data_IF_681604052413
#
_entry.id   IF_681604052413
#
_cell.length_a   1.000
_cell.length_b   1.000
_cell.length_c   1.000
_cell.angle_alpha   90.00
_cell.angle_beta   90.00
_cell.angle_gamma   90.00
#
_symmetry.space_group_name_H-M   'P 1'
#
loop_
_entity.id
_entity.type
_entity.pdbx_description
1 polymer ?
#
# COMPACT_ATOMS: atom_id res chain seq x y z
N UNK A 1 -18.71 -1.63 13.72
CA UNK A 1 -17.77 -3.11 13.97
C UNK A 1 -16.82 -3.04 12.70
N UNK A 2 -15.46 -2.53 12.84
CA UNK A 2 -14.58 -2.03 11.53
C UNK A 2 -13.91 -3.03 11.55
N UNK A 3 -13.97 -4.33 10.15
CA UNK A 3 -12.70 -5.77 10.09
C UNK A 3 -11.77 -5.17 9.29
N UNK A 4 -10.80 -5.66 9.53
CA UNK A 4 -9.38 -5.39 9.25
C UNK A 4 -8.92 -6.52 8.59
N UNK A 5 -8.48 -7.08 7.64
CA UNK A 5 -7.63 -8.36 7.49
C UNK A 5 -6.27 -7.98 7.62
N UNK A 6 -4.99 -8.89 8.38
CA UNK A 6 -4.05 -8.28 8.50
C UNK A 6 -3.15 -9.47 7.81
N UNK A 7 -2.30 -9.40 7.12
CA UNK A 7 -1.16 -10.86 6.70
C UNK A 7 -0.12 -10.55 7.62
N UNK A 8 -0.09 -12.10 7.97
CA UNK A 8 0.86 -12.83 8.80
C UNK A 8 1.15 -14.15 8.73
N UNK A 9 2.12 -14.30 9.38
CA UNK A 9 3.18 -16.25 8.90
C UNK A 9 3.03 -16.65 10.13
N UNK A 10 3.02 -17.75 10.14
CA UNK A 10 3.37 -18.89 11.48
C UNK A 10 4.87 -19.37 11.25
N UNK A 11 5.07 -18.99 12.18
CA UNK A 11 6.78 -20.26 12.53
C UNK A 11 6.88 -21.38 12.44
N UNK A 12 7.77 -22.13 12.74
CA UNK A 12 8.23 -23.32 12.97
C UNK A 12 7.68 -23.53 14.82
N UNK A 13 7.77 -22.48 15.57
CA UNK A 13 7.61 -22.44 17.08
C UNK A 13 6.28 -22.18 17.34
N UNK A 14 5.25 -21.89 16.07
CA UNK A 14 4.11 -21.46 16.19
C UNK A 14 3.74 -19.87 16.99
N UNK A 15 4.58 -19.12 16.29
CA UNK A 15 4.65 -17.61 16.62
C UNK A 15 3.63 -16.95 15.26
N UNK A 16 2.84 -16.06 15.68
CA UNK A 16 2.53 -15.25 14.24
C UNK A 16 3.19 -14.04 14.31
N UNK A 17 3.59 -14.23 13.31
CA UNK A 17 4.81 -12.67 12.56
C UNK A 17 3.44 -12.03 11.82
N UNK A 18 3.46 -10.80 12.41
CA UNK A 18 2.49 -10.03 11.17
C UNK A 18 3.70 -9.49 10.68
N UNK A 19 2.88 -8.94 9.02
CA UNK A 19 3.90 -8.26 7.96
C UNK A 19 3.99 -6.81 8.57
N UNK A 20 3.16 -6.46 8.92
CA UNK A 20 2.71 -5.02 9.37
C UNK A 20 2.21 -4.68 10.38
N UNK A 21 2.30 -3.38 11.61
CA UNK A 21 1.81 -3.43 13.08
C UNK A 21 0.50 -3.05 12.61
N UNK A 22 -0.32 -3.43 13.69
CA UNK A 22 -1.72 -3.33 13.43
C UNK A 22 -1.74 -2.14 14.57
N UNK A 23 -2.65 -0.93 13.44
CA UNK A 23 -2.83 0.15 14.34
C UNK A 23 -4.04 0.33 15.01
N UNK A 24 -3.99 -0.34 16.19
CA UNK A 24 -5.25 0.41 17.12
C UNK A 24 -4.94 1.06 18.43
N UNK A 25 -6.31 1.30 19.43
CA UNK A 25 -6.12 2.00 20.07
C UNK A 25 -6.44 1.13 21.84
N UNK A 26 -5.83 1.08 22.57
CA UNK A 26 -5.90 0.28 23.58
C UNK A 26 -5.38 -1.20 23.69
N UNK A 27 -6.31 -2.27 23.91
CA UNK A 27 -6.37 -3.87 23.86
C UNK A 27 -7.30 -3.98 23.08
N UNK A 28 -7.53 -5.18 22.13
CA UNK A 28 -8.24 -5.26 21.58
C UNK A 28 -8.15 -7.11 21.53
N UNK A 29 -9.52 -7.42 21.41
CA UNK A 29 -9.71 -8.43 20.99
C UNK A 29 -9.65 -9.36 19.16
N UNK A 30 -8.93 -10.34 18.85
CA UNK A 30 -8.43 -10.56 17.74
C UNK A 30 -9.27 -12.15 16.97
N UNK A 31 -9.37 -12.26 16.13
CA UNK A 31 -9.47 -13.59 15.55
C UNK A 31 -8.90 -13.58 14.59
N UNK A 32 -7.81 -15.53 14.78
CA UNK A 32 -6.93 -15.79 13.98
C UNK A 32 -7.47 -16.43 13.18
N UNK A 33 -7.52 -16.56 11.93
CA UNK A 33 -7.45 -17.81 11.03
C UNK A 33 -6.32 -18.12 10.23
N UNK A 34 -5.86 -19.77 10.12
CA UNK A 34 -4.28 -20.72 10.27
C UNK A 34 -5.05 -21.17 9.28
N UNK A 35 -4.16 -20.77 7.55
CA UNK A 35 -4.27 -20.91 6.53
C UNK A 35 -3.22 -22.46 6.07
N UNK A 36 -3.68 -23.67 5.50
CA UNK A 36 -2.73 -24.53 5.36
C UNK A 36 -2.05 -24.13 4.41
N UNK A 37 -1.49 -22.80 3.84
CA UNK A 37 -0.92 -22.80 2.70
C UNK A 37 0.96 -22.55 2.62
N UNK A 38 1.81 -23.12 2.18
CA UNK A 38 2.97 -22.71 2.02
C UNK A 38 3.61 -21.60 1.74
N UNK A 39 4.25 -20.41 2.59
CA UNK A 39 4.58 -19.46 2.37
C UNK A 39 5.55 -18.96 1.30
N UNK A 40 5.39 -18.55 0.39
CA UNK A 40 6.62 -18.18 -0.74
C UNK A 40 7.99 -17.24 0.02
N UNK A 41 8.96 -17.74 -0.47
CA UNK A 41 9.82 -16.51 0.19
C UNK A 41 9.96 -15.29 -0.14
N UNK A 42 9.50 -14.75 -1.26
CA UNK A 42 8.98 -13.70 -1.50
C UNK A 42 8.21 -12.88 -0.85
N UNK A 43 6.65 -13.42 -0.25
CA UNK A 43 6.02 -12.79 0.53
C UNK A 43 6.56 -13.01 1.90
N UNK A 44 7.28 -13.36 2.60
CA UNK A 44 8.18 -12.88 3.65
C UNK A 44 9.06 -11.54 3.57
N UNK A 45 9.34 -10.77 2.54
CA UNK A 45 9.81 -9.90 2.32
C UNK A 45 9.28 -8.72 2.38
N UNK A 46 9.21 -7.43 2.65
CA UNK A 46 8.89 -6.36 2.22
C UNK A 46 9.15 -6.33 1.27
N UNK A 47 8.09 -5.51 0.39
CA UNK A 47 8.27 -5.08 -0.71
C UNK A 47 9.55 -3.52 -0.66
N UNK A 48 10.52 -3.84 -1.61
CA UNK A 48 11.53 -3.13 -1.69
C UNK A 48 10.77 -2.12 -2.03
N UNK A 49 10.87 -0.52 -1.14
CA UNK A 49 10.87 0.81 -1.80
C UNK A 49 11.44 1.56 -3.17
N UNK A 50 11.04 2.36 -3.81
CA UNK A 50 11.65 2.55 -4.89
C UNK A 50 12.48 1.79 -5.63
N UNK A 51 11.38 0.91 -6.30
CA UNK A 51 12.28 0.33 -7.16
C UNK A 51 12.60 0.71 -8.54
N UNK A 52 12.32 1.43 -9.07
CA UNK A 52 12.88 2.78 -9.89
C UNK A 52 13.69 3.79 -9.41
N UNK A 53 14.05 3.97 -8.28
CA UNK A 53 15.08 4.94 -7.80
C UNK A 53 16.08 5.55 -9.07
N UNK A 54 16.08 6.86 -9.07
CA UNK A 54 16.93 7.31 -9.86
C UNK A 54 16.55 7.19 -11.31
N UNK A 55 15.45 6.40 -12.10
CA UNK A 55 15.27 6.05 -13.16
C UNK A 55 13.79 7.34 -13.50
N UNK A 56 13.51 7.71 -12.57
CA UNK A 56 12.77 9.39 -12.61
C UNK A 56 13.31 10.50 -12.56
N UNK A 57 13.17 11.24 -13.42
CA UNK A 57 14.04 12.63 -13.22
C UNK A 57 12.27 13.82 -12.65
N UNK A 58 12.51 14.14 -11.77
CA UNK A 58 11.46 15.11 -11.72
C UNK A 58 11.82 16.60 -11.98
N UNK A 59 11.06 17.17 -12.97
CA UNK A 59 11.42 18.17 -13.55
C UNK A 59 11.01 19.49 -12.34
N UNK A 60 12.02 20.41 -12.53
CA UNK A 60 12.21 21.37 -11.61
C UNK A 60 10.84 22.09 -11.57
N UNK A 61 10.32 22.20 -12.53
CA UNK A 61 8.55 22.89 -12.27
C UNK A 61 7.51 21.34 -12.36
N UNK A 62 7.44 20.48 -11.17
CA UNK A 62 6.61 19.71 -11.52
C UNK A 62 5.70 20.32 -10.35
N UNK A 63 5.98 20.85 -9.07
CA UNK A 63 5.38 21.97 -8.49
C UNK A 63 4.29 22.76 -9.12
N UNK A 64 5.00 23.32 -10.38
CA UNK A 64 3.90 24.21 -10.84
C UNK A 64 2.77 23.72 -11.35
N UNK A 65 1.64 24.75 -11.22
CA UNK A 65 0.15 24.68 -11.85
C UNK A 65 0.31 23.80 -12.97
N UNK A 66 -0.87 23.31 -13.19
CA UNK A 66 -1.40 22.28 -14.36
C UNK A 66 -1.51 23.11 -15.79
N UNK A 67 -1.38 23.70 -16.91
CA UNK A 67 -1.74 23.93 -17.87
C UNK A 67 -3.65 24.44 -17.97
N UNK A 68 -3.90 25.14 -18.32
CA UNK A 68 -5.55 25.46 -18.03
C UNK A 68 -5.97 24.24 -18.60
N UNK A 69 -5.51 24.06 -19.85
CA UNK A 69 -6.25 22.83 -20.78
C UNK A 69 -6.41 22.10 -20.39
N UNK A 70 -4.98 21.72 -19.47
CA UNK A 70 -5.65 19.72 -18.89
C UNK A 70 -6.18 20.28 -18.08
N UNK A 71 -6.66 21.69 -16.95
CA UNK A 71 -7.45 21.73 -16.11
C UNK A 71 -8.77 21.31 -16.33
N UNK A 72 -9.07 22.14 -17.63
CA UNK A 72 -10.38 22.05 -18.72
C UNK A 72 -10.96 20.71 -18.66
N UNK A 73 -9.75 19.82 -18.94
CA UNK A 73 -9.98 18.25 -19.75
C UNK A 73 -10.49 17.62 -18.74
N UNK A 74 -9.67 17.71 -17.75
CA UNK A 74 -9.41 16.90 -15.87
C UNK A 74 -11.26 17.40 -15.44
N UNK A 75 -11.16 18.89 -15.82
CA UNK A 75 -13.05 18.98 -15.25
C UNK A 75 -14.04 18.51 -15.66
N UNK A 76 -14.03 18.24 -16.95
CA UNK A 76 -15.30 17.95 -18.05
C UNK A 76 -15.54 19.15 -18.64
N UNK A 77 -14.46 20.86 -18.67
CA UNK A 77 -15.00 21.69 -19.19
C UNK A 77 -13.96 21.56 -20.19
N UNK A 78 -13.40 20.90 -20.96
CA UNK A 78 -12.90 21.23 -22.38
C UNK A 78 -13.98 21.52 -23.15
N UNK A 79 -13.74 22.17 -23.76
CA UNK A 79 -15.21 22.99 -24.67
C UNK A 79 -15.46 22.02 -25.64
N UNK A 80 -16.40 21.81 -25.90
CA UNK A 80 -17.72 21.06 -26.88
C UNK A 80 -17.54 22.59 -27.93
N UNK A 81 -16.52 22.44 -28.55
CA UNK A 81 -16.76 23.70 -29.45
C UNK A 81 -16.77 25.16 -28.97
#
# INVERSE_FOLDING_TARGET
MKTQTIEAFVDEQGEVHLLEPIQHRGVVRALVIVLDEPLRRDEMRARPYGLCAGDFVVPDDFDAPLPDHILAEFEGNADLT
#
